data_IF_078054649636
#
_entry.id   IF_078054649636
#
_cell.length_a   1.000
_cell.length_b   1.000
_cell.length_c   1.000
_cell.angle_alpha   90.00
_cell.angle_beta   90.00
_cell.angle_gamma   90.00
#
_symmetry.space_group_name_H-M   'P 1'
#
loop_
_entity.id
_entity.type
_entity.pdbx_description
1 polymer ?
#
# COMPACT_ATOMS: atom_id res chain seq x y z
N UNK A 1 -0.39 2.77 12.64
CA UNK A 1 -2.06 3.56 12.90
C UNK A 1 -2.53 4.48 11.85
N UNK A 2 -1.80 5.52 11.24
CA UNK A 2 -1.88 6.03 10.00
C UNK A 2 -2.49 5.51 9.18
N UNK A 3 -1.22 4.69 8.78
CA UNK A 3 -1.50 3.67 7.09
C UNK A 3 -3.04 3.06 7.47
N UNK A 4 -3.40 2.51 8.48
CA UNK A 4 -4.66 1.88 8.90
C UNK A 4 -6.25 2.73 8.87
N UNK A 5 -5.66 4.23 8.96
CA UNK A 5 -6.97 5.41 9.30
C UNK A 5 -6.90 5.42 7.74
N UNK A 6 -5.71 5.29 7.28
CA UNK A 6 -6.02 5.84 5.72
C UNK A 6 -6.33 4.39 4.20
N UNK A 7 -6.31 3.77 5.23
CA UNK A 7 -6.76 2.54 3.65
C UNK A 7 -5.75 1.83 3.10
N UNK A 8 -3.95 2.14 3.28
CA UNK A 8 -3.11 1.70 2.77
C UNK A 8 -2.34 0.75 3.45
N UNK A 9 -3.25 0.37 4.55
CA UNK A 9 -2.47 -0.70 5.23
C UNK A 9 -2.89 -2.23 4.60
N UNK A 10 -2.38 -3.08 3.93
CA UNK A 10 -3.16 -4.19 3.30
C UNK A 10 -2.19 -4.78 2.45
N UNK A 11 -1.07 -5.64 2.72
CA UNK A 11 -0.17 -6.50 1.55
C UNK A 11 -1.07 -7.25 0.60
N UNK A 12 -1.96 -7.61 0.68
CA UNK A 12 -3.36 -8.72 0.03
C UNK A 12 -3.68 -7.37 -0.64
N UNK A 13 -4.19 -6.89 -1.00
CA UNK A 13 -5.48 -5.74 -1.83
C UNK A 13 -3.84 -4.95 -2.62
N UNK A 14 -2.44 -5.18 -2.37
CA UNK A 14 -1.47 -4.39 -3.17
C UNK A 14 -0.66 -3.08 -2.37
N UNK A 15 -1.52 -2.36 -1.46
CA UNK A 15 -0.33 -1.63 -0.32
C UNK A 15 0.49 -2.40 0.68
N UNK A 16 0.93 -1.95 1.80
CA UNK A 16 2.14 -2.06 2.40
C UNK A 16 1.85 -2.72 3.79
N UNK A 17 2.15 -3.86 3.73
CA UNK A 17 2.01 -4.36 5.09
C UNK A 17 3.37 -3.82 6.34
N UNK A 18 2.73 -4.60 7.03
CA UNK A 18 3.79 -4.19 8.51
C UNK A 18 5.05 -3.84 8.93
N UNK A 19 5.99 -4.98 7.83
CA UNK A 19 7.75 -5.12 7.31
C UNK A 19 7.92 -3.66 6.51
N UNK A 20 7.05 -3.34 5.98
CA UNK A 20 7.03 -2.38 4.34
C UNK A 20 7.29 -1.06 5.49
N UNK A 21 6.46 -0.63 6.74
CA UNK A 21 6.34 0.21 7.22
C UNK A 21 7.09 0.12 8.01
N UNK A 22 7.77 -0.89 8.81
CA UNK A 22 8.80 -0.73 9.46
C UNK A 22 10.14 -0.46 8.65
N UNK A 23 10.31 -0.86 7.14
CA UNK A 23 11.86 -0.56 6.68
C UNK A 23 11.30 0.71 6.71
N UNK A 24 10.23 0.92 5.71
CA UNK A 24 10.06 3.20 5.91
C UNK A 24 10.55 3.62 6.82
N UNK A 25 9.79 3.35 8.18
CA UNK A 25 10.01 4.01 8.93
C UNK A 25 11.57 4.14 9.70
N UNK A 26 12.18 2.95 9.68
CA UNK A 26 13.66 2.69 10.09
C UNK A 26 14.77 3.73 9.07
N UNK A 27 14.51 3.73 7.05
CA UNK A 27 14.97 4.43 6.77
C UNK A 27 15.25 6.22 7.36
N UNK A 28 14.22 6.34 7.27
CA UNK A 28 14.26 8.07 7.93
C UNK A 28 14.74 7.72 9.29
N UNK A 29 14.27 7.20 10.21
CA UNK A 29 15.07 7.10 11.44
C UNK A 29 16.84 7.13 11.03
N UNK A 30 17.31 6.39 9.90
CA UNK A 30 18.66 6.25 9.77
C UNK A 30 19.48 7.94 9.12
N UNK A 31 18.41 8.50 8.21
CA UNK A 31 18.58 9.59 7.60
C UNK A 31 18.32 10.95 8.69
N UNK A 32 17.77 10.83 9.88
CA UNK A 32 17.51 11.71 10.49
C UNK A 32 17.72 11.03 12.40
N UNK A 33 19.06 10.67 12.26
CA UNK A 33 19.23 9.76 13.75
C UNK A 33 19.15 10.62 14.70
N UNK A 34 19.25 12.26 14.61
CA UNK A 34 19.02 13.27 16.02
C UNK A 34 17.74 13.90 16.27
N UNK A 35 16.69 13.39 14.86
CA UNK A 35 15.33 14.16 15.21
C UNK A 35 14.50 13.31 16.16
N UNK A 36 13.62 14.55 16.82
CA UNK A 36 12.40 14.02 17.16
C UNK A 36 11.62 13.05 17.03
N UNK A 37 10.73 12.23 17.69
CA UNK A 37 9.31 11.55 17.35
C UNK A 37 8.95 12.27 16.08
N UNK A 38 8.03 13.99 16.11
CA UNK A 38 7.21 14.43 15.38
C UNK A 38 7.75 14.66 14.16
N UNK A 39 9.33 15.34 14.20
CA UNK A 39 10.29 15.53 12.97
C UNK A 39 10.27 14.56 12.16
N UNK A 40 10.43 13.23 12.63
CA UNK A 40 10.51 11.99 11.90
C UNK A 40 9.19 11.53 11.06
N UNK A 41 8.18 11.76 11.95
CA UNK A 41 6.79 12.33 11.29
C UNK A 41 6.83 12.98 9.99
N UNK A 42 7.27 14.36 10.19
CA UNK A 42 7.16 15.05 9.06
C UNK A 42 7.96 14.89 8.23
N UNK A 43 9.16 14.12 8.16
CA UNK A 43 10.58 14.00 7.50
C UNK A 43 10.10 12.16 6.70
N UNK A 44 9.29 11.70 7.50
CA UNK A 44 8.59 10.61 6.65
C UNK A 44 7.88 11.04 5.24
N UNK A 45 6.89 11.72 5.65
CA UNK A 45 6.07 12.61 4.70
C UNK A 45 6.44 12.79 3.39
N UNK A 46 7.63 14.04 3.88
CA UNK A 46 8.11 14.43 3.16
C UNK A 46 9.13 13.97 2.29
N UNK A 47 10.12 13.01 2.63
CA UNK A 47 10.72 12.17 2.07
C UNK A 47 10.31 11.12 0.88
N UNK A 48 8.93 10.41 1.04
CA UNK A 48 8.46 9.62 0.59
C UNK A 48 7.34 10.25 -0.47
N UNK A 49 6.79 11.43 -0.39
CA UNK A 49 6.36 12.30 -1.54
C UNK A 49 6.74 12.31 -2.67
N UNK A 50 8.29 12.58 -2.37
CA UNK A 50 9.23 13.30 -3.22
C UNK A 50 10.12 12.04 -3.76
N UNK A 51 9.90 10.68 -3.30
CA UNK A 51 10.55 9.40 -3.45
C UNK A 51 10.40 9.50 -4.91
N UNK A 52 12.06 8.93 -5.98
CA UNK A 52 11.74 8.69 -7.16
C UNK A 52 11.50 7.47 -7.20
N UNK A 53 10.39 6.59 -6.90
CA UNK A 53 9.93 5.36 -7.45
C UNK A 53 9.92 5.15 -9.27
N UNK A 54 10.48 3.76 -9.35
CA UNK A 54 10.44 2.79 -8.71
C UNK A 54 12.13 2.77 -7.64
N UNK A 55 12.61 3.63 -7.67
CA UNK A 55 14.29 3.54 -6.77
C UNK A 55 13.94 2.74 -5.46
N UNK A 56 14.55 2.02 -5.24
CA UNK A 56 14.42 0.82 -4.14
C UNK A 56 14.77 1.53 -3.05
N UNK A 57 13.79 1.49 -1.41
CA UNK A 57 14.65 1.46 -0.04
C UNK A 57 15.11 0.60 0.70
N UNK A 58 16.26 0.90 1.10
CA UNK A 58 17.09 -0.05 1.56
C UNK A 58 17.58 0.16 3.03
N UNK A 59 18.07 -0.67 3.52
CA UNK A 59 18.63 -0.28 4.93
C UNK A 59 20.03 -0.54 5.14
N UNK A 60 20.33 -1.24 4.60
CA UNK A 60 22.17 -1.79 3.79
C UNK A 60 22.33 -2.01 2.64
N UNK A 61 23.24 -2.75 2.16
CA UNK A 61 23.96 -2.49 0.37
C UNK A 61 22.99 -4.20 0.63
N UNK A 62 22.88 -4.66 -0.68
CA UNK A 62 22.42 -5.85 -0.96
C UNK A 62 23.54 -6.40 -1.32
N UNK A 63 24.00 -7.66 -0.81
CA UNK A 63 24.90 -8.27 -1.10
C UNK A 63 24.19 -9.82 -1.02
N UNK A 64 24.64 -10.67 -1.84
CA UNK A 64 24.90 -11.98 -2.54
C UNK A 64 25.91 -12.79 -1.28
N UNK A 65 24.62 -13.96 -1.03
CA UNK A 65 25.29 -14.86 0.35
C UNK A 65 25.70 -16.17 -0.29
N UNK A 66 26.30 -16.82 0.93
CA UNK A 66 27.14 -17.99 0.57
C UNK A 66 26.33 -19.10 -0.23
N UNK A 67 24.49 -19.31 -0.03
CA UNK A 67 23.53 -20.05 -0.34
C UNK A 67 23.46 -20.22 -2.24
N UNK A 68 23.92 -18.88 -2.63
CA UNK A 68 23.56 -18.68 -3.59
C UNK A 68 21.84 -18.40 -4.12
N UNK A 69 21.34 -18.04 -3.00
CA UNK A 69 19.82 -17.88 -3.34
C UNK A 69 20.20 -16.38 -4.05
N UNK A 70 18.43 -16.40 -4.87
CA UNK A 70 18.63 -14.88 -5.81
C UNK A 70 18.48 -13.55 -4.78
N UNK A 71 18.90 -12.79 -4.90
CA UNK A 71 18.94 -11.58 -4.23
C UNK A 71 17.98 -10.63 -5.26
N UNK A 72 17.27 -9.69 -4.97
CA UNK A 72 16.71 -8.59 -5.70
C UNK A 72 17.61 -7.78 -6.49
N UNK A 73 17.45 -7.95 -7.80
CA UNK A 73 18.24 -7.48 -8.88
C UNK A 73 17.56 -6.85 -10.09
N UNK A 74 16.95 -5.89 -10.66
CA UNK A 74 16.56 -5.43 -11.60
C UNK A 74 16.98 -5.62 -12.70
N UNK A 75 18.62 -5.56 -12.86
CA UNK A 75 19.19 -5.71 -14.07
C UNK A 75 19.20 -7.50 -14.38
N UNK A 76 19.02 -8.22 -13.68
CA UNK A 76 19.39 -9.67 -13.60
C UNK A 76 17.94 -10.53 -13.96
N UNK A 77 17.34 -9.81 -13.10
CA UNK A 77 16.12 -10.45 -13.12
C UNK A 77 14.92 -9.32 -13.49
N UNK A 78 14.21 -10.26 -14.75
CA UNK A 78 13.45 -9.56 -15.80
C UNK A 78 11.86 -9.03 -14.65
N UNK A 79 11.44 -10.07 -13.21
CA UNK A 79 10.02 -9.81 -12.50
C UNK A 79 10.72 -8.60 -11.65
N UNK A 80 11.75 -8.62 -11.05
CA UNK A 80 12.39 -7.53 -10.06
C UNK A 80 12.01 -5.89 -11.28
N UNK A 81 12.35 -5.87 -12.26
CA UNK A 81 11.51 -4.67 -13.13
C UNK A 81 10.18 -3.99 -13.49
N UNK A 82 9.60 -4.87 -12.95
CA UNK A 82 7.88 -4.47 -12.92
C UNK A 82 7.68 -3.91 -11.28
N UNK A 83 8.23 -4.13 -10.49
CA UNK A 83 8.30 -3.80 -8.96
C UNK A 83 8.59 -1.82 -9.02
N UNK A 84 7.31 -1.79 -8.60
CA UNK A 84 6.42 -0.34 -8.31
C UNK A 84 7.00 0.48 -7.71
N UNK A 85 6.96 -0.26 -6.18
CA UNK A 85 7.73 0.73 -5.23
C UNK A 85 8.29 -0.09 -4.20
N UNK A 86 9.92 -0.71 -4.46
CA UNK A 86 10.53 -1.83 -4.36
C UNK A 86 10.87 -1.37 -2.65
N UNK A 87 10.35 -2.10 -1.80
CA UNK A 87 10.86 -1.94 -0.43
C UNK A 87 12.06 -3.44 0.48
N UNK A 88 13.55 -3.12 0.30
CA UNK A 88 13.88 -4.28 0.31
C UNK A 88 14.02 -4.85 1.86
N UNK A 89 14.19 -6.47 1.92
CA UNK A 89 14.26 -6.41 3.20
C UNK A 89 16.11 -6.41 3.47
N UNK A 90 16.20 -6.18 4.59
CA UNK A 90 17.86 -6.28 5.09
C UNK A 90 18.24 -7.45 5.47
N UNK A 91 17.98 -8.90 5.64
CA UNK A 91 18.33 -9.89 5.98
C UNK A 91 18.66 -10.47 4.51
N UNK A 92 19.07 -11.33 4.79
CA UNK A 92 19.38 -12.81 3.23
C UNK A 92 18.97 -13.44 3.39
N UNK A 93 18.05 -13.87 2.27
CA UNK A 93 18.08 -13.14 0.61
C UNK A 93 17.61 -12.23 0.68
N UNK A 94 17.83 -10.78 0.50
CA UNK A 94 17.24 -9.63 0.39
C UNK A 94 16.62 -9.27 -0.55
N UNK A 95 15.23 -9.38 -0.80
CA UNK A 95 14.44 -9.57 -1.38
C UNK A 95 12.72 -8.25 -1.48
N UNK A 96 11.98 -7.71 -2.19
CA UNK A 96 11.47 -7.08 -2.45
C UNK A 96 10.10 -7.28 -1.43
N UNK A 97 9.81 -7.12 -0.38
CA UNK A 97 8.47 -7.04 0.31
C UNK A 97 7.48 -6.43 -0.32
N UNK A 98 7.18 -5.35 -0.74
CA UNK A 98 6.35 -4.75 -1.79
C UNK A 98 6.32 -5.12 -3.27
N UNK A 99 6.13 -6.59 -3.36
CA UNK A 99 6.00 -6.89 -5.10
C UNK A 99 4.34 -6.47 -5.34
N UNK A 100 3.74 -6.81 -4.30
CA UNK A 100 2.25 -6.60 -4.82
C UNK A 100 1.23 -5.16 -5.60
N UNK A 101 2.43 -4.22 -4.95
CA UNK A 101 1.84 -3.03 -4.93
C UNK A 101 1.85 -3.20 -7.12
N UNK A 102 0.70 -2.55 -7.48
CA UNK A 102 0.27 -1.98 -8.75
C UNK A 102 0.69 -0.37 -9.14
N UNK A 103 0.30 -0.14 -10.38
CA UNK A 103 0.35 1.60 -10.47
C UNK A 103 -0.72 2.13 -9.76
N UNK A 104 -2.29 1.56 -9.57
CA UNK A 104 -3.12 2.07 -8.64
C UNK A 104 -2.56 2.19 -7.32
N UNK A 105 -2.20 1.65 -6.92
CA UNK A 105 -2.16 1.54 -5.40
C UNK A 105 -0.61 2.13 -4.98
N UNK A 106 0.23 2.15 -5.74
CA UNK A 106 1.20 3.34 -5.66
C UNK A 106 0.47 4.54 -6.19
N UNK A 107 -0.07 5.25 -7.20
CA UNK A 107 -0.72 6.15 -6.96
C UNK A 107 -1.25 6.72 -5.61
N UNK A 108 -2.45 5.83 -5.35
CA UNK A 108 -2.95 5.94 -4.26
C UNK A 108 -2.47 6.26 -3.04
N UNK A 109 -0.93 5.77 -2.66
CA UNK A 109 0.02 5.87 -1.65
C UNK A 109 0.94 6.95 -1.90
N UNK A 110 1.32 7.65 -3.24
CA UNK A 110 1.51 8.65 -3.11
C UNK A 110 1.07 9.63 -2.91
N UNK A 111 -0.55 9.66 -3.33
CA UNK A 111 -1.13 11.04 -2.97
C UNK A 111 -1.77 10.96 -1.56
N UNK A 112 -2.24 9.79 -0.58
CA UNK A 112 -1.87 9.79 1.00
C UNK A 112 -0.36 10.12 1.53
N UNK A 113 0.82 10.18 0.68
CA UNK A 113 1.82 10.51 1.95
C UNK A 113 2.55 12.14 0.86
N UNK A 114 1.87 12.83 0.09
CA UNK A 114 1.86 13.83 -0.36
C UNK A 114 0.58 14.72 0.49
N UNK A 115 -0.70 14.20 0.98
CA UNK A 115 -1.71 15.00 1.81
C UNK A 115 -0.61 15.04 3.13
N UNK A 116 -0.27 13.84 3.73
CA UNK A 116 0.50 13.80 5.28
C UNK A 116 1.53 14.84 5.09
N UNK A 117 2.12 14.92 4.12
CA UNK A 117 3.37 16.02 3.92
C UNK A 117 2.89 17.47 3.90
N UNK A 118 1.63 17.88 2.82
CA UNK A 118 1.04 19.07 3.34
C UNK A 118 0.37 19.02 4.36
N UNK A 119 -0.31 18.59 5.72
CA UNK A 119 -0.71 18.32 6.66
C UNK A 119 0.69 18.73 7.61
N UNK A 120 1.69 18.25 7.58
CA UNK A 120 2.87 18.43 8.68
C UNK A 120 3.08 19.82 8.38
N UNK A 121 3.59 20.15 7.27
CA UNK A 121 3.56 21.35 6.63
C UNK A 121 2.47 22.67 7.26
N UNK A 122 1.27 22.56 7.18
CA UNK A 122 0.08 23.00 8.31
C UNK A 122 0.26 23.27 9.58
N UNK A 123 0.71 21.97 9.92
CA UNK A 123 0.96 21.76 11.47
C UNK A 123 2.46 22.70 11.52
N UNK A 124 3.41 22.67 11.23
CA UNK A 124 4.59 23.26 11.14
C UNK A 124 4.05 25.33 11.14
N UNK A 125 3.00 25.36 11.00
CA UNK A 125 2.46 26.83 10.64
C UNK A 125 1.64 27.20 11.29
N UNK A 126 1.13 26.33 12.26
CA UNK A 126 -0.04 26.38 13.33
C UNK A 126 -1.62 26.60 12.74
N UNK A 127 -1.75 25.92 11.39
CA UNK A 127 -2.80 26.22 10.41
C UNK A 127 -3.70 24.45 10.54
N UNK A 128 -2.78 23.63 10.84
CA UNK A 128 -3.55 22.28 10.77
C UNK A 128 -2.95 21.65 12.46
N UNK A 129 -3.83 20.40 12.90
CA UNK A 129 -3.35 19.72 14.19
C UNK A 129 -2.94 18.52 13.47
N UNK A 130 -2.54 17.51 14.44
CA UNK A 130 -2.36 16.28 14.59
C UNK A 130 -3.25 15.15 13.98
N UNK A 131 -4.36 15.86 14.55
CA UNK A 131 -6.11 15.12 14.25
C UNK A 131 -6.04 15.00 12.88
N UNK A 132 -5.87 16.18 12.04
CA UNK A 132 -6.41 16.15 10.48
C UNK A 132 -4.84 15.05 9.75
N UNK A 133 -4.18 14.88 10.48
CA UNK A 133 -3.29 13.73 9.79
C UNK A 133 -3.79 12.58 10.22
N UNK A 134 -4.65 12.30 11.26
CA UNK A 134 -5.21 10.84 11.25
C UNK A 134 -6.80 10.96 11.16
N UNK A 135 -7.41 11.65 9.96
CA UNK A 135 -8.44 11.86 9.62
C UNK A 135 -8.53 10.25 8.65
N UNK A 136 -10.00 9.66 9.15
CA UNK A 136 -10.64 8.58 8.10
C UNK A 136 -10.26 8.85 6.83
N UNK A 137 -9.92 7.79 6.05
CA UNK A 137 -9.90 7.86 4.24
C UNK A 137 -11.61 7.78 3.76
N UNK A 138 -12.23 8.76 3.67
CA UNK A 138 -13.64 8.96 2.99
C UNK A 138 -13.73 8.68 2.08
N UNK A 139 -13.32 7.04 1.93
CA UNK A 139 -13.64 6.26 0.61
C UNK A 139 -14.66 6.05 -0.21
N UNK A 140 -15.97 6.14 0.25
CA UNK A 140 -17.12 6.24 0.02
C UNK A 140 -17.59 7.27 -1.03
N UNK A 141 -16.83 8.37 -0.87
CA UNK A 141 -17.14 9.92 -1.15
C UNK A 141 -16.19 10.41 -2.33
N UNK A 142 -15.10 9.58 -2.24
CA UNK A 142 -13.96 10.24 -3.41
C UNK A 142 -14.15 9.42 -5.32
N UNK A 143 -14.98 8.52 -5.28
CA UNK A 143 -14.96 7.95 -6.12
C UNK A 143 -16.41 7.82 -7.26
N UNK A 144 -16.54 8.08 -8.38
CA UNK A 144 -17.74 8.11 -8.71
C UNK A 144 -18.32 7.18 -9.18
N UNK A 145 -17.49 5.98 -9.41
CA UNK A 145 -17.69 4.33 -9.29
C UNK A 145 -17.43 3.65 -8.79
N UNK A 146 -18.34 2.29 -7.97
CA UNK A 146 -17.64 1.78 -7.41
C UNK A 146 -17.80 0.56 -7.84
N UNK A 147 -17.16 -0.59 -8.07
CA UNK A 147 -16.88 -1.93 -7.90
C UNK A 147 -17.58 -2.68 -6.76
N UNK A 148 -18.75 -3.37 -6.91
CA UNK A 148 -19.10 -4.34 -5.65
C UNK A 148 -18.60 -5.56 -5.76
N UNK A 149 -18.21 -6.59 -5.13
CA UNK A 149 -17.61 -7.96 -5.52
C UNK A 149 -18.43 -8.69 -4.33
N UNK A 150 -19.80 -9.29 -4.66
CA UNK A 150 -20.05 -10.13 -3.51
C UNK A 150 -19.76 -11.27 -3.10
N UNK A 151 -19.73 -12.06 -2.42
CA UNK A 151 -19.86 -13.34 -2.17
C UNK A 151 -20.81 -13.73 -1.15
N UNK A 152 -21.57 -14.66 -1.43
CA UNK A 152 -22.30 -15.75 -1.28
C UNK A 152 -22.30 -16.88 -0.70
N UNK A 153 -22.36 -17.50 0.32
CA UNK A 153 -22.21 -18.84 0.49
C UNK A 153 -23.58 -19.52 1.43
N UNK A 154 -23.10 -21.15 1.33
CA UNK A 154 -24.43 -21.97 1.69
C UNK A 154 -24.02 -21.85 3.39
N UNK A 155 -22.97 -21.88 4.03
CA UNK A 155 -22.85 -22.12 4.85
C UNK A 155 -21.23 -20.89 6.01
N UNK A 156 -20.92 -20.56 6.73
CA UNK A 156 -20.41 -20.15 7.40
C UNK A 156 -18.65 -20.39 7.35
N UNK A 157 -18.36 -21.58 7.22
CA UNK A 157 -17.04 -22.33 6.75
C UNK A 157 -16.85 -21.97 5.42
N UNK A 158 -17.80 -22.38 4.26
CA UNK A 158 -17.78 -22.01 3.23
C UNK A 158 -17.36 -20.64 2.80
N UNK A 159 -18.57 -19.80 3.55
CA UNK A 159 -17.86 -18.51 3.36
C UNK A 159 -16.68 -17.93 3.84
N UNK A 160 -16.36 -18.41 4.81
CA UNK A 160 -14.87 -17.89 5.51
C UNK A 160 -13.84 -18.48 4.37
N UNK A 161 -13.74 -19.83 3.87
CA UNK A 161 -13.08 -20.25 2.56
C UNK A 161 -13.45 -19.13 1.35
N UNK A 162 -14.34 -19.26 0.69
CA UNK A 162 -14.47 -18.38 -0.30
C UNK A 162 -14.09 -17.27 -0.15
N UNK A 163 -14.19 -16.22 0.57
CA UNK A 163 -13.86 -14.87 0.95
C UNK A 163 -12.51 -14.89 0.99
N UNK A 164 -11.01 -16.24 1.47
CA UNK A 164 -10.29 -15.91 1.86
C UNK A 164 -9.62 -16.14 0.21
N UNK A 165 -10.49 -17.18 -1.09
CA UNK A 165 -9.87 -17.43 -1.71
C UNK A 165 -10.47 -16.39 -2.80
N UNK A 166 -10.96 -15.36 -2.89
CA UNK A 166 -11.68 -14.15 -3.58
C UNK A 166 -11.02 -13.09 -3.32
N UNK A 167 -10.64 -12.89 -1.51
CA UNK A 167 -9.19 -11.93 -1.40
C UNK A 167 -8.41 -11.88 -1.57
N UNK A 168 -7.88 -13.19 -2.07
CA UNK A 168 -6.36 -13.09 -2.40
C UNK A 168 -5.98 -12.72 -4.23
N UNK A 169 -7.34 -12.80 -4.42
CA UNK A 169 -7.10 -12.60 -6.03
C UNK A 169 -7.83 -11.15 -6.18
N UNK A 170 -8.09 -10.37 -5.56
CA UNK A 170 -8.55 -9.14 -5.65
C UNK A 170 -7.92 -8.07 -6.40
N UNK A 171 -6.32 -8.14 -5.99
CA UNK A 171 -5.14 -7.33 -6.13
C UNK A 171 -5.10 -7.99 -8.21
N UNK A 172 -5.25 -9.40 -8.49
CA UNK A 172 -5.08 -9.76 -9.76
C UNK A 172 -6.25 -9.10 -10.89
N UNK A 173 -7.40 -9.00 -10.18
CA UNK A 173 -8.47 -7.84 -10.75
C UNK A 173 -8.40 -6.66 -10.68
N UNK A 174 -7.35 -6.13 -10.26
CA UNK A 174 -6.85 -4.57 -10.40
C UNK A 174 -5.48 -4.36 -11.83
N UNK A 175 -4.81 -5.32 -11.44
CA UNK A 175 -4.04 -5.59 -12.13
C UNK A 175 -4.40 -6.23 -13.71
N UNK A 176 -5.65 -6.73 -13.93
CA UNK A 176 -6.26 -7.02 -15.18
C UNK A 176 -6.71 -5.60 -15.80
N UNK A 177 -7.46 -4.29 -14.53
CA UNK A 177 -8.43 -3.30 -14.75
C UNK A 177 -6.99 -2.52 -15.66
N UNK A 178 -5.21 -2.15 -15.43
CA UNK A 178 -3.84 -1.48 -15.35
C UNK A 178 -3.70 -2.44 -17.02
N UNK A 179 -3.77 -3.44 -17.04
CA UNK A 179 -3.25 -3.96 -18.14
C UNK A 179 -3.83 -4.04 -19.63
N UNK A 180 -5.93 -4.61 -19.53
CA UNK A 180 -6.76 -4.29 -20.21
C UNK A 180 -6.97 -2.81 -20.64
N UNK A 181 -6.49 -1.96 -19.70
CA UNK A 181 -7.12 -0.37 -20.29
C UNK A 181 -6.47 0.41 -20.50
N UNK A 182 -5.01 -0.41 -21.05
CA UNK A 182 -3.46 0.63 -20.70
C UNK A 182 -3.21 1.46 -19.55
N UNK A 183 -3.72 0.92 -18.44
CA UNK A 183 -3.38 2.22 -17.41
C UNK A 183 -4.71 3.65 -17.41
N UNK A 184 -5.46 3.29 -18.35
CA UNK A 184 -6.37 4.17 -18.84
C UNK A 184 -7.60 4.26 -17.43
N UNK A 185 -8.11 3.04 -16.72
CA UNK A 185 -8.35 3.09 -15.58
C UNK A 185 -7.92 2.63 -14.44
N UNK A 186 -8.07 3.01 -13.27
CA UNK A 186 -7.06 2.77 -11.99
C UNK A 186 -8.52 2.16 -11.10
N UNK A 187 -7.86 1.54 -10.19
CA UNK A 187 -8.78 0.59 -8.98
C UNK A 187 -7.77 0.99 -7.83
N UNK A 188 -8.83 1.55 -6.68
CA UNK A 188 -8.40 1.48 -5.50
C UNK A 188 -9.11 0.50 -4.60
N UNK A 189 -8.71 -1.16 -4.26
CA UNK A 189 -9.30 -2.05 -3.57
C UNK A 189 -9.80 -1.20 -1.66
N UNK A 190 -10.87 -1.42 -1.51
CA UNK A 190 -10.94 -1.33 -0.21
C UNK A 190 -9.91 -2.29 0.61
N UNK A 191 -9.28 -1.70 1.48
CA UNK A 191 -8.44 -2.75 2.82
C UNK A 191 -9.07 -3.66 3.11
N UNK A 192 -10.20 -3.49 3.44
CA UNK A 192 -11.21 -4.29 4.32
C UNK A 192 -12.25 -5.02 3.79
N UNK A 193 -13.11 -5.98 4.20
CA UNK A 193 -14.72 -6.51 3.87
C UNK A 193 -15.35 -5.56 4.63
N UNK A 194 -16.71 -6.14 3.87
CA UNK A 194 -17.97 -5.51 4.50
C UNK A 194 -18.80 -6.68 4.60
N UNK A 195 -20.15 -6.87 5.46
CA UNK A 195 -21.10 -7.56 5.86
C UNK A 195 -22.43 -6.70 6.14
N UNK A 196 -23.36 -6.81 5.77
CA UNK A 196 -24.76 -6.38 5.93
C UNK A 196 -25.06 -7.69 6.85
N UNK A 197 -25.90 -7.10 8.00
CA UNK A 197 -26.35 -7.83 9.11
C UNK A 197 -27.52 -8.71 8.99
N UNK A 198 -28.31 -7.73 7.92
CA UNK A 198 -29.57 -8.31 7.20
C UNK A 198 -29.26 -9.42 6.44
N UNK A 199 -28.14 -9.65 6.10
CA UNK A 199 -28.29 -11.14 4.73
C UNK A 199 -27.09 -12.03 5.59
N UNK A 200 -27.39 -12.59 6.53
CA UNK A 200 -26.06 -14.00 6.91
C UNK A 200 -25.85 -14.40 5.47
N UNK A 201 -24.89 -14.86 5.95
CA UNK A 201 -23.31 -15.52 4.82
C UNK A 201 -23.07 -14.69 3.87
N UNK A 202 -23.07 -13.23 3.35
CA UNK A 202 -22.49 -12.68 2.70
C UNK A 202 -21.32 -11.47 3.22
N UNK A 203 -20.34 -11.35 2.14
CA UNK A 203 -19.65 -10.74 2.40
C UNK A 203 -19.33 -9.65 1.35
N UNK A 204 -18.89 -8.35 1.08
CA UNK A 204 -18.35 -7.63 -0.01
C UNK A 204 -16.99 -6.65 0.38
N UNK A 205 -16.59 -6.71 -1.00
CA UNK A 205 -15.57 -5.77 -1.28
C UNK A 205 -15.78 -4.90 -2.19
N UNK A 206 -14.86 -4.25 -1.94
CA UNK A 206 -15.60 -2.37 -3.04
C UNK A 206 -13.92 -1.98 -3.08
N UNK A 207 -14.17 -1.33 -4.71
CA UNK A 207 -13.21 -0.88 -5.81
C UNK A 207 -13.41 0.39 -6.15
N UNK A 208 -12.95 1.13 -5.52
CA UNK A 208 -13.01 2.67 -6.23
C UNK A 208 -12.33 2.60 -7.55
N UNK A 209 -13.40 3.27 -8.52
CA UNK A 209 -12.67 3.44 -9.79
C UNK A 209 -12.41 4.78 -10.71
N UNK A 210 -11.31 5.02 -11.21
CA UNK A 210 -11.38 6.56 -11.75
C UNK A 210 -10.69 6.42 -13.03
N UNK A 211 -10.99 7.13 -13.83
CA UNK A 211 -9.93 7.07 -15.23
C UNK A 211 -9.10 7.90 -15.11
N UNK A 212 -8.01 8.00 -15.66
CA UNK A 212 -6.49 8.76 -15.63
C UNK A 212 -6.79 9.67 -17.14
#
# INVERSE_FOLDING_TARGET
YWGKRRGVYSNVMGFLGGINWAILVARICQLYPNASPSMLISRFFRVYSQWKWPNPVTLCHIEEGPLGLPVWDPRRNFRDRGHQMPIITPAYPCMNSSYNVSTSTRYVMIQEFTRGYEICQAIDENRATWDDLFEPYPFFELYKNYLEVGITARNEDDLRNWKGWVESRLRTLVLKFERYTHEMLLAHPHPRDFSDGSRPRHSFYFMGLWRK
#
